data_IF_946853185994
#
_entry.id   IF_946853185994
#
_cell.length_a   1.000
_cell.length_b   1.000
_cell.length_c   1.000
_cell.angle_alpha   90.00
_cell.angle_beta   90.00
_cell.angle_gamma   90.00
#
_symmetry.space_group_name_H-M   'P 1'
#
loop_
_entity.id
_entity.type
_entity.pdbx_description
1 polymer ?
#
# COMPACT_ATOMS: atom_id res chain seq x y z
N UNK A 1 -4.94 21.14 7.46
CA UNK A 1 -5.11 18.91 7.32
C UNK A 1 -3.91 18.63 7.98
N UNK A 2 -3.70 18.20 9.26
CA UNK A 2 -2.75 17.88 9.92
C UNK A 2 -2.11 16.54 9.31
N UNK A 3 -1.90 16.03 8.46
CA UNK A 3 -1.44 15.18 7.71
C UNK A 3 0.30 14.51 7.91
N UNK A 4 0.81 14.09 8.20
CA UNK A 4 2.08 14.22 8.71
C UNK A 4 3.42 14.14 7.73
N UNK A 5 1.82 12.86 6.37
CA UNK A 5 2.89 12.94 5.01
C UNK A 5 2.88 14.29 4.46
N UNK A 6 2.06 14.85 4.37
CA UNK A 6 1.58 16.14 3.76
C UNK A 6 2.70 16.78 3.97
N UNK A 7 2.77 17.31 5.49
CA UNK A 7 3.93 17.82 6.07
C UNK A 7 5.30 17.64 6.04
N UNK A 8 5.63 16.32 5.75
CA UNK A 8 6.95 15.85 5.27
C UNK A 8 7.09 16.59 4.44
N UNK A 9 6.38 15.99 3.27
CA UNK A 9 6.87 16.66 1.41
C UNK A 9 6.33 18.11 1.69
N UNK A 10 5.68 18.92 2.12
CA UNK A 10 5.98 20.41 2.21
C UNK A 10 7.16 21.04 2.48
N UNK A 11 7.51 20.69 3.91
CA UNK A 11 8.50 21.05 4.47
C UNK A 11 9.67 20.60 4.01
N UNK A 12 9.39 19.44 2.89
CA UNK A 12 10.84 18.81 2.27
C UNK A 12 11.90 18.12 3.69
N UNK A 13 11.14 18.08 4.66
CA UNK A 13 11.81 16.75 5.75
C UNK A 13 12.14 15.70 5.82
N UNK A 14 11.60 15.09 4.46
CA UNK A 14 11.64 13.51 4.62
C UNK A 14 13.12 12.84 4.37
N UNK A 15 12.76 11.72 4.63
CA UNK A 15 13.86 10.76 4.69
C UNK A 15 14.03 10.40 2.48
N UNK A 16 14.14 10.94 2.34
CA UNK A 16 13.67 10.78 0.66
C UNK A 16 14.59 9.75 -0.18
N UNK A 17 13.89 9.33 -0.63
CA UNK A 17 13.94 8.23 -1.55
C UNK A 17 13.48 8.32 -2.93
N UNK A 18 12.85 8.88 -2.95
CA UNK A 18 12.90 9.51 -4.47
C UNK A 18 11.44 10.33 -4.98
N UNK A 19 11.09 11.50 -5.61
CA UNK A 19 10.79 12.19 -5.66
C UNK A 19 10.00 12.50 -6.67
N UNK A 20 8.69 13.20 -6.93
CA UNK A 20 7.97 13.19 -8.17
C UNK A 20 6.61 14.22 -7.90
N UNK A 21 6.37 14.50 -9.08
CA UNK A 21 4.93 15.39 -9.40
C UNK A 21 3.48 14.59 -8.41
N UNK A 22 3.45 13.15 -9.14
CA UNK A 22 2.53 12.14 -8.55
C UNK A 22 2.47 11.38 -7.83
N UNK A 23 3.34 10.68 -7.20
CA UNK A 23 3.75 9.85 -6.11
C UNK A 23 5.45 10.44 -5.57
N UNK A 24 5.59 9.68 -4.45
CA UNK A 24 7.16 10.19 -3.97
C UNK A 24 7.67 8.80 -2.68
N UNK A 25 8.67 8.42 -2.77
CA UNK A 25 9.07 7.97 -1.30
C UNK A 25 10.11 7.72 -0.29
N UNK A 26 9.71 8.06 0.69
CA UNK A 26 10.93 7.92 2.26
C UNK A 26 10.73 7.10 3.14
N UNK A 27 11.90 6.72 3.94
CA UNK A 27 12.06 6.07 4.53
C UNK A 27 11.36 6.68 5.91
N UNK A 28 10.48 5.56 7.01
CA UNK A 28 9.55 5.82 7.87
C UNK A 28 10.86 6.09 9.33
N UNK A 29 9.93 6.32 10.55
CA UNK A 29 10.70 6.68 11.55
C UNK A 29 11.03 5.30 12.26
N UNK A 30 10.23 4.37 12.14
CA UNK A 30 10.58 3.13 12.53
C UNK A 30 10.48 1.60 11.56
N UNK A 31 11.65 1.66 11.00
CA UNK A 31 11.83 1.08 9.57
C UNK A 31 11.94 -0.64 10.08
N UNK A 32 11.01 -1.55 9.67
CA UNK A 32 10.66 -2.75 10.04
C UNK A 32 12.13 -3.46 9.56
N UNK A 33 12.82 -3.33 8.68
CA UNK A 33 14.49 -3.87 7.88
C UNK A 33 14.70 -2.25 6.97
N UNK A 34 16.10 -2.50 7.59
CA UNK A 34 17.18 -1.82 6.29
C UNK A 34 16.45 -1.58 5.22
N UNK A 35 16.19 -0.08 4.78
CA UNK A 35 15.70 0.31 3.48
C UNK A 35 13.64 0.32 3.16
N UNK A 36 13.38 -0.05 4.59
CA UNK A 36 11.47 -0.07 4.11
C UNK A 36 11.34 1.46 3.93
N UNK A 37 10.61 1.57 3.23
CA UNK A 37 9.67 2.47 2.32
C UNK A 37 8.61 2.94 1.84
N UNK A 38 8.55 4.07 2.46
CA UNK A 38 6.64 4.52 2.15
C UNK A 38 7.23 5.05 0.73
N UNK A 39 5.97 4.68 0.34
CA UNK A 39 5.48 5.36 -1.33
C UNK A 39 4.05 5.78 -0.98
N UNK A 40 3.96 6.89 -1.58
CA UNK A 40 2.76 7.50 -1.22
C UNK A 40 2.72 8.72 -2.56
N UNK A 41 1.06 8.67 -2.52
CA UNK A 41 0.56 10.33 -3.79
C UNK A 41 1.67 11.05 -2.92
N UNK A 42 1.71 12.12 -4.08
CA UNK A 42 2.17 13.56 -3.57
C UNK A 42 1.71 14.59 -2.96
N UNK A 43 0.17 14.44 -3.79
CA UNK A 43 -0.86 14.93 -3.39
C UNK A 43 -1.95 14.26 -2.02
N UNK A 44 -2.69 14.71 -0.83
CA UNK A 44 -3.11 13.99 -0.41
C UNK A 44 -5.06 13.13 -0.84
N UNK A 45 -4.49 11.82 -0.31
CA UNK A 45 -5.76 10.90 -0.92
C UNK A 45 -5.27 10.20 0.22
N UNK A 46 -6.80 9.65 1.02
CA UNK A 46 -7.00 9.41 2.83
C UNK A 46 -6.75 8.12 2.87
N UNK A 47 -6.81 7.30 1.12
CA UNK A 47 -6.59 5.95 1.35
C UNK A 47 -7.21 5.32 -0.68
N UNK A 48 -6.87 3.67 -0.54
CA UNK A 48 -7.42 3.35 -1.68
C UNK A 48 -8.68 3.46 -2.33
N UNK A 49 -9.77 3.77 -1.45
CA UNK A 49 -10.88 4.46 -1.91
C UNK A 49 -10.98 5.64 -2.30
N UNK A 50 -10.11 6.40 -2.13
CA UNK A 50 -10.27 7.99 -2.26
C UNK A 50 -9.00 8.51 -3.32
N UNK A 51 -8.45 7.11 -3.84
CA UNK A 51 -7.55 7.64 -4.39
C UNK A 51 -8.06 7.62 -6.11
N UNK A 52 -7.95 8.62 -6.80
CA UNK A 52 -8.26 8.26 -8.51
C UNK A 52 -7.48 7.29 -9.13
N UNK A 53 -7.95 6.25 -10.07
CA UNK A 53 -6.88 5.33 -10.85
C UNK A 53 -5.89 5.78 -11.27
N UNK A 54 -5.24 6.68 -12.41
CA UNK A 54 -4.13 7.54 -12.72
C UNK A 54 -3.12 7.78 -11.34
N UNK A 55 -3.85 8.32 -10.60
CA UNK A 55 -2.67 8.68 -9.09
C UNK A 55 -2.50 7.28 -8.76
N UNK A 56 -2.82 6.23 -8.73
CA UNK A 56 -3.09 5.25 -8.23
C UNK A 56 -1.58 4.65 -8.86
N UNK A 57 -2.51 4.29 -10.21
CA UNK A 57 -1.34 4.06 -11.38
C UNK A 57 0.24 4.16 -11.24
N UNK A 58 0.53 5.69 -11.13
CA UNK A 58 1.34 6.13 -10.85
C UNK A 58 2.50 5.71 -9.47
N UNK A 59 1.47 5.79 -8.15
CA UNK A 59 2.00 5.54 -7.51
C UNK A 59 2.35 4.07 -7.30
N UNK A 60 2.00 2.93 -7.62
CA UNK A 60 2.56 1.64 -8.25
C UNK A 60 3.16 1.23 -8.71
N UNK A 61 3.47 2.47 -9.80
CA UNK A 61 4.42 2.17 -10.95
C UNK A 61 5.82 2.78 -9.76
N UNK A 62 5.93 3.73 -9.08
CA UNK A 62 7.00 3.47 -8.14
C UNK A 62 7.16 2.52 -6.89
N UNK A 63 6.15 2.16 -6.42
CA UNK A 63 6.55 0.81 -5.67
C UNK A 63 7.21 -0.05 -6.43
N UNK A 64 6.84 -0.53 -7.95
CA UNK A 64 8.08 -1.47 -8.25
C UNK A 64 9.23 -0.81 -8.61
N UNK A 65 9.23 0.50 -8.75
CA UNK A 65 10.73 1.06 -9.28
C UNK A 65 11.92 0.64 -7.77
N UNK A 66 10.78 1.12 -6.62
CA UNK A 66 11.29 1.04 -5.29
C UNK A 66 11.73 -0.72 -5.09
N UNK A 67 10.74 -1.50 -5.63
CA UNK A 67 11.10 -2.84 -5.35
C UNK A 67 12.66 -3.43 -6.06
N UNK A 68 12.29 -3.08 -7.11
CA UNK A 68 13.69 -3.20 -7.98
C UNK A 68 14.86 -2.71 -7.86
N UNK A 69 14.78 -1.31 -7.18
CA UNK A 69 15.99 -0.65 -6.66
C UNK A 69 16.30 -2.22 -5.25
N UNK A 70 15.69 -2.06 -4.77
CA UNK A 70 16.12 -3.10 -3.05
C UNK A 70 17.05 -4.09 -3.93
N UNK A 71 16.52 -4.87 -4.71
CA UNK A 71 17.44 -5.63 -4.97
C UNK A 71 18.33 -5.48 -5.79
N UNK A 72 18.72 -4.76 -6.63
CA UNK A 72 19.78 -4.22 -6.95
C UNK A 72 20.94 -3.99 -6.22
N UNK A 73 20.40 -2.47 -5.38
CA UNK A 73 20.81 -1.84 -3.87
C UNK A 73 21.36 -2.32 -3.33
N UNK A 74 20.28 -3.12 -2.36
CA UNK A 74 20.33 -3.69 -1.13
C UNK A 74 20.64 -5.57 -1.40
N UNK A 75 20.67 -6.01 -2.45
CA UNK A 75 20.57 -7.38 -2.44
C UNK A 75 19.66 -8.35 -2.11
N UNK A 76 18.30 -7.40 -1.54
CA UNK A 76 16.85 -7.97 -0.97
C UNK A 76 16.76 -9.27 -1.95
N UNK A 77 16.16 -10.08 -1.43
CA UNK A 77 15.81 -11.92 -1.92
C UNK A 77 14.37 -11.55 -2.93
N UNK A 78 13.62 -10.52 -1.61
CA UNK A 78 12.55 -10.33 -2.09
C UNK A 78 11.80 -9.55 -1.77
N UNK A 79 10.61 -8.70 -1.31
CA UNK A 79 10.09 -7.32 -1.00
C UNK A 79 8.73 -7.71 0.00
N UNK A 80 7.98 -7.66 0.48
CA UNK A 80 6.92 -7.15 0.89
C UNK A 80 6.32 -6.38 0.58
N UNK A 81 4.74 -6.11 0.12
CA UNK A 81 4.11 -4.83 0.15
C UNK A 81 3.10 -4.83 0.48
N UNK A 82 2.98 -3.86 1.39
CA UNK A 82 1.91 -3.98 2.65
C UNK A 82 1.01 -2.42 2.36
N UNK A 83 -0.21 -2.34 2.24
CA UNK A 83 -1.09 -1.24 2.37
C UNK A 83 -2.40 -1.62 2.93
N UNK A 84 -2.29 -0.59 4.29
CA UNK A 84 -3.82 -0.95 5.64
C UNK A 84 -4.46 0.79 4.72
N UNK A 85 -6.39 0.23 4.26
CA UNK A 85 -6.94 1.20 4.11
C UNK A 85 -8.65 0.97 4.93
N UNK A 86 -8.60 2.31 5.17
CA UNK A 86 -10.40 2.15 6.02
C UNK A 86 -10.50 1.73 7.51
N UNK A 87 -11.46 2.27 7.76
CA UNK A 87 -11.37 1.74 9.65
C UNK A 87 -11.15 0.37 9.74
N UNK A 88 -10.83 -0.45 10.79
CA UNK A 88 -10.37 -1.85 10.72
C UNK A 88 -9.67 -2.72 10.06
N UNK A 89 -8.77 -1.79 9.34
CA UNK A 89 -7.19 -1.76 8.57
C UNK A 89 -5.73 -2.36 8.90
N UNK A 90 -6.18 -1.44 10.45
CA UNK A 90 -4.64 -0.66 11.37
C UNK A 90 -3.85 0.47 10.63
N UNK A 91 -5.03 1.19 9.40
CA UNK A 91 -4.36 2.11 9.03
C UNK A 91 -4.04 3.08 9.98
N UNK A 92 -2.56 3.40 9.99
CA UNK A 92 -1.82 4.40 11.00
C UNK A 92 -1.88 6.21 10.25
N UNK A 93 -1.82 6.01 9.81
CA UNK A 93 -1.91 7.38 8.68
C UNK A 93 -3.08 7.43 7.56
N UNK A 94 -3.61 8.62 8.16
CA UNK A 94 -4.78 9.04 6.98
C UNK A 94 -4.09 9.58 5.50
N UNK A 95 -3.05 8.89 4.59
CA UNK A 95 -3.10 9.51 3.33
C UNK A 95 -2.12 7.92 3.02
N UNK A 96 -2.77 7.92 1.53
CA UNK A 96 -2.18 6.07 1.03
C UNK A 96 -1.20 6.10 1.33
N UNK A 97 -0.64 4.80 1.52
CA UNK A 97 0.75 4.50 1.44
C UNK A 97 0.88 3.13 1.22
N UNK A 98 1.88 2.99 0.95
CA UNK A 98 2.58 1.58 0.26
C UNK A 98 3.97 1.13 1.41
N UNK A 99 3.75 0.55 2.35
CA UNK A 99 5.42 -0.13 2.87
C UNK A 99 5.64 -1.08 1.58
N UNK A 100 6.90 -0.62 1.35
CA UNK A 100 7.66 -1.87 0.81
C UNK A 100 8.92 -1.91 1.49
N UNK A 101 9.11 -3.81 1.75
CA UNK A 101 9.99 -3.86 2.80
C UNK A 101 10.65 -4.94 2.14
N UNK A 102 12.38 -4.76 2.30
CA UNK A 102 13.23 -5.60 1.34
C UNK A 102 13.24 -6.60 2.30
N UNK A 103 13.54 -7.95 1.85
CA UNK A 103 12.90 -9.13 3.04
C UNK A 103 14.60 -10.07 2.31
N UNK A 104 15.48 -10.69 3.26
CA UNK A 104 16.47 -11.19 3.02
C UNK A 104 15.95 -12.97 3.92
N UNK A 105 16.27 -14.15 3.04
CA UNK A 105 15.82 -15.27 4.01
C UNK A 105 16.74 -15.30 5.51
N UNK A 106 16.02 -15.65 6.12
CA UNK A 106 16.26 -15.75 7.81
C UNK A 106 16.16 -14.57 8.04
N UNK A 107 15.64 -13.25 7.57
CA UNK A 107 15.99 -11.95 8.40
C UNK A 107 15.35 -11.67 9.63
N UNK A 108 14.47 -12.83 10.57
CA UNK A 108 13.28 -12.52 11.46
C UNK A 108 12.06 -12.01 11.43
N UNK A 109 11.96 -11.71 10.46
CA UNK A 109 10.67 -11.12 10.56
C UNK A 109 9.88 -11.24 9.98
N UNK A 110 8.50 -11.40 9.79
CA UNK A 110 7.48 -11.80 9.31
C UNK A 110 6.15 -10.71 8.86
N UNK A 111 5.20 -10.72 7.72
CA UNK A 111 4.61 -9.58 7.55
C UNK A 111 3.28 -10.39 7.51
N UNK A 112 3.21 -11.96 7.47
CA UNK A 112 2.06 -12.43 7.31
C UNK A 112 1.36 -12.56 9.11
N UNK A 113 -0.21 -12.58 8.82
CA UNK A 113 -0.48 -12.63 9.99
C UNK A 113 -0.75 -14.09 10.64
N UNK A 114 -0.61 -14.25 12.09
CA UNK A 114 -0.43 -16.16 12.16
C UNK A 114 -1.75 -16.44 12.54
N UNK A 115 -3.25 -16.04 12.30
CA UNK A 115 -4.47 -16.35 12.71
C UNK A 115 -5.20 -15.71 11.67
N UNK A 116 -6.36 -16.25 11.63
CA UNK A 116 -7.74 -15.71 10.76
C UNK A 116 -8.76 -15.12 11.37
N UNK A 117 -9.42 -14.55 10.85
CA UNK A 117 -10.47 -13.19 10.77
C UNK A 117 -11.63 -14.43 11.97
N UNK A 118 -12.16 -13.33 12.96
CA UNK A 118 -12.77 -14.22 13.83
C UNK A 118 -14.39 -13.29 13.30
N UNK A 119 -14.39 -12.90 12.21
CA UNK A 119 -15.65 -12.24 11.57
C UNK A 119 -16.67 -13.54 11.27
N UNK A 120 -17.67 -13.22 11.53
CA UNK A 120 -18.63 -14.11 11.57
C UNK A 120 -19.13 -14.80 9.74
N UNK A 121 -19.13 -16.08 9.12
CA UNK A 121 -19.20 -16.29 7.69
C UNK A 121 -19.89 -15.46 6.88
N UNK A 122 -19.65 -15.01 5.65
CA UNK A 122 -20.35 -14.43 4.90
C UNK A 122 -20.48 -15.29 3.95
N UNK A 123 -22.15 -15.88 3.66
CA UNK A 123 -22.81 -16.90 2.63
C UNK A 123 -22.03 -16.30 1.06
N UNK A 124 -21.77 -17.37 0.40
CA UNK A 124 -20.85 -17.60 -0.83
C UNK A 124 -20.08 -16.03 -1.35
N UNK A 125 -19.19 -15.92 -0.06
CA UNK A 125 -18.38 -14.35 -0.55
C UNK A 125 -17.98 -14.12 -2.27
N UNK A 126 -17.13 -15.17 -2.78
CA UNK A 126 -16.65 -14.80 -3.63
C UNK A 126 -17.62 -14.80 -4.97
N UNK A 127 -19.14 -15.55 -4.72
CA UNK A 127 -20.00 -15.03 -5.95
C UNK A 127 -20.32 -13.80 -5.57
N UNK A 128 -20.76 -13.32 -4.32
CA UNK A 128 -21.03 -12.03 -4.21
C UNK A 128 -19.66 -10.89 -4.81
N UNK A 129 -18.90 -10.90 -4.97
CA UNK A 129 -17.83 -10.35 -5.24
C UNK A 129 -18.21 -10.47 -6.65
N UNK A 130 -17.68 -11.42 -7.46
CA UNK A 130 -18.10 -12.00 -8.48
C UNK A 130 -19.40 -10.80 -9.27
N UNK A 131 -20.55 -10.89 -8.51
CA UNK A 131 -21.70 -10.41 -8.97
C UNK A 131 -21.73 -8.71 -9.09
N UNK A 132 -20.67 -8.42 -7.97
CA UNK A 132 -20.84 -6.87 -7.42
C UNK A 132 -19.59 -6.30 -9.36
N UNK A 133 -18.60 -7.27 -9.21
CA UNK A 133 -17.46 -6.80 -10.06
C UNK A 133 -18.14 -6.96 -11.59
N UNK A 134 -18.78 -7.60 -11.78
CA UNK A 134 -19.49 -8.26 -13.15
C UNK A 134 -21.11 -8.26 -13.20
N UNK A 135 -21.56 -6.92 -12.87
CA UNK A 135 -23.31 -6.58 -12.86
C UNK A 135 -24.20 -7.49 -14.25
N UNK A 136 -23.27 -7.44 -15.49
CA UNK A 136 -23.99 -7.77 -16.69
C UNK A 136 -23.99 -9.64 -16.41
N UNK A 137 -23.67 -10.11 -15.62
CA UNK A 137 -23.62 -11.94 -15.08
C UNK A 137 -24.51 -11.87 -14.11
N UNK A 138 -25.13 -10.59 -13.38
CA UNK A 138 -26.33 -11.44 -12.19
C UNK A 138 -27.18 -11.58 -12.33
N UNK A 139 -27.57 -12.07 -11.84
CA UNK A 139 -29.06 -13.28 -12.10
C UNK A 139 -30.40 -11.90 -12.44
N UNK A 140 -30.26 -10.69 -11.54
CA UNK A 140 -30.60 -9.93 -12.10
C UNK A 140 -31.21 -9.23 -12.96
N UNK A 141 -29.92 -9.36 -14.23
CA UNK A 141 -29.83 -8.45 -15.37
C UNK A 141 -30.14 -9.95 -16.53
N UNK A 142 -30.83 -10.42 -15.86
CA UNK A 142 -31.02 -12.06 -16.95
C UNK A 142 -32.49 -12.48 -17.20
N UNK A 143 -32.90 -10.69 -17.85
CA UNK A 143 -34.59 -11.17 -18.41
C UNK A 143 -34.83 -10.85 -19.72
#
# INVERSE_FOLDING_TARGET
>A
MDCVFCRLIREDTARWIARGSMACAFGPLNPLAPGHTLVVPTRHHADLFDTPPEVLTATMTLVQRVAAAMRTALDASGVNILSANGPGSEQSVHHLHFHVVPRWVDDGISTWPTGQSNHRSVKDPEARLFDTLNPAHSPDHRS
#
